data_IF_823968684883
#
_entry.id   IF_823968684883
#
_cell.length_a   1.000
_cell.length_b   1.000
_cell.length_c   1.000
_cell.angle_alpha   90.00
_cell.angle_beta   90.00
_cell.angle_gamma   90.00
#
_symmetry.space_group_name_H-M   'P 1'
#
loop_
_entity.id
_entity.type
_entity.pdbx_description
1 polymer ?
#
# COMPACT_ATOMS: atom_id res chain seq x y z
N UNK A 1 -32.20 -0.87 26.26
CA UNK A 1 -30.67 -0.58 26.11
C UNK A 1 -30.14 -0.89 25.19
N UNK A 2 -29.45 -0.39 24.27
CA UNK A 2 -28.64 -1.06 23.36
C UNK A 2 -26.80 -0.91 23.79
N UNK A 3 -26.85 -1.97 24.23
CA UNK A 3 -25.26 -1.87 24.55
C UNK A 3 -24.25 -1.83 23.45
N UNK A 4 -23.38 -0.68 23.42
CA UNK A 4 -22.51 -0.99 22.71
C UNK A 4 -21.41 -2.06 22.85
N UNK A 5 -21.75 -2.74 21.42
CA UNK A 5 -20.81 -4.21 21.37
C UNK A 5 -19.31 -3.70 21.62
N UNK A 6 -19.19 -2.73 21.06
CA UNK A 6 -17.91 -2.61 20.51
C UNK A 6 -16.98 -1.42 21.03
N UNK A 7 -15.91 -1.06 21.89
CA UNK A 7 -15.14 -0.38 22.79
C UNK A 7 -13.65 -0.32 21.87
N UNK A 8 -14.30 -0.34 20.35
CA UNK A 8 -12.73 0.44 19.38
C UNK A 8 -12.00 1.23 19.45
N UNK A 9 -11.19 2.05 20.71
CA UNK A 9 -10.63 3.18 20.92
C UNK A 9 -9.25 2.55 20.69
N UNK A 10 -8.77 1.58 20.45
CA UNK A 10 -7.89 1.17 20.38
C UNK A 10 -6.95 2.12 18.87
N UNK A 11 -5.98 2.34 19.83
CA UNK A 11 -4.96 3.45 18.80
C UNK A 11 -4.64 2.50 17.65
N UNK A 12 -4.50 2.75 16.27
CA UNK A 12 -3.92 2.24 15.69
C UNK A 12 -2.11 1.44 15.75
N UNK A 13 -2.15 0.56 14.94
CA UNK A 13 -0.65 0.09 15.11
C UNK A 13 0.76 0.88 14.55
N UNK A 14 -0.30 2.09 13.60
CA UNK A 14 0.74 2.03 12.64
C UNK A 14 -0.41 3.10 11.69
N UNK A 15 0.96 3.72 10.83
CA UNK A 15 -0.12 4.44 9.69
C UNK A 15 0.43 3.88 8.56
N UNK A 16 -0.74 3.69 7.27
CA UNK A 16 -0.52 3.41 6.35
C UNK A 16 0.66 4.15 5.23
N UNK A 17 1.75 3.66 4.94
CA UNK A 17 3.11 4.40 4.12
C UNK A 17 4.15 4.55 5.64
N UNK A 18 4.19 4.56 6.71
CA UNK A 18 4.76 4.35 7.67
C UNK A 18 5.85 3.73 7.69
N UNK A 19 6.92 4.06 7.76
CA UNK A 19 8.28 2.94 8.22
C UNK A 19 7.99 2.35 10.12
N UNK A 20 8.83 1.01 9.57
CA UNK A 20 8.33 0.23 10.92
C UNK A 20 9.10 0.06 11.83
N UNK A 21 10.79 0.32 11.16
CA UNK A 21 11.66 0.14 12.40
C UNK A 21 12.65 1.51 11.76
N UNK A 22 13.99 1.07 12.13
CA UNK A 22 15.31 1.57 12.10
C UNK A 22 16.22 1.17 11.05
N UNK A 23 15.59 0.17 10.47
CA UNK A 23 16.40 -1.07 9.77
C UNK A 23 16.95 -0.21 8.45
N UNK A 24 17.91 -0.82 7.36
CA UNK A 24 18.34 -0.30 6.25
C UNK A 24 17.30 -0.24 5.45
N UNK A 25 16.80 0.85 4.63
CA UNK A 25 15.61 1.51 3.59
C UNK A 25 16.65 1.93 2.19
N UNK A 26 15.67 1.51 1.48
CA UNK A 26 15.81 1.89 0.13
C UNK A 26 14.92 3.09 -0.34
N UNK A 27 15.49 4.56 -0.17
CA UNK A 27 13.80 5.30 -0.40
C UNK A 27 14.39 6.43 -1.97
N UNK A 28 13.46 6.18 -2.83
CA UNK A 28 13.63 7.08 -4.00
C UNK A 28 12.53 7.83 -4.20
N UNK A 29 12.80 9.33 -4.83
CA UNK A 29 11.17 10.29 -4.88
C UNK A 29 10.69 10.15 -6.45
N UNK A 30 9.34 10.05 -6.49
CA UNK A 30 8.90 9.79 -7.85
C UNK A 30 7.46 11.24 -7.65
N UNK A 31 7.11 11.41 -8.81
CA UNK A 31 5.82 12.04 -8.91
C UNK A 31 4.74 10.96 -8.71
N UNK A 32 3.70 11.62 -8.31
CA UNK A 32 2.29 10.79 -8.66
C UNK A 32 1.59 11.09 -10.09
N UNK A 33 1.46 10.61 -11.02
CA UNK A 33 0.45 10.89 -12.05
C UNK A 33 -0.96 10.78 -11.87
N UNK A 34 -1.03 9.98 -10.77
CA UNK A 34 -2.80 9.84 -10.69
C UNK A 34 -3.28 11.29 -10.54
N UNK A 35 -5.07 11.23 -10.59
CA UNK A 35 -5.67 11.84 -9.91
C UNK A 35 -5.90 11.88 -8.65
N UNK A 36 -5.77 13.27 -7.74
CA UNK A 36 -5.97 13.28 -6.70
C UNK A 36 -6.98 12.08 -5.68
N UNK A 37 -6.20 11.54 -4.54
CA UNK A 37 -6.37 11.03 -3.54
C UNK A 37 -6.86 9.29 -4.03
N UNK A 38 -6.37 8.80 -5.76
CA UNK A 38 -6.58 7.50 -5.93
C UNK A 38 -5.52 6.88 -5.59
N UNK A 39 -4.32 7.63 -5.91
CA UNK A 39 -2.96 6.76 -5.13
C UNK A 39 -2.93 7.20 -3.58
N UNK A 40 -2.26 6.09 -2.68
CA UNK A 40 -2.55 6.04 -1.23
C UNK A 40 -1.09 5.98 -0.67
N UNK A 41 -0.51 6.26 0.12
CA UNK A 41 0.20 5.95 1.05
C UNK A 41 0.34 4.56 1.50
N UNK A 42 0.80 3.73 1.43
CA UNK A 42 0.63 2.25 1.90
C UNK A 42 0.73 1.71 0.37
N UNK A 43 0.23 2.00 -0.29
CA UNK A 43 0.24 1.04 -1.73
C UNK A 43 1.06 1.11 -2.10
N UNK A 44 1.19 -0.52 -3.41
CA UNK A 44 2.45 -0.49 -4.14
C UNK A 44 1.82 0.41 -5.14
N UNK A 45 3.55 0.84 -5.57
CA UNK A 45 2.86 1.83 -7.01
C UNK A 45 4.29 1.51 -8.05
N UNK A 46 3.50 1.16 -9.40
CA UNK A 46 3.96 1.25 -10.69
C UNK A 46 4.30 2.48 -11.27
N UNK A 47 5.42 1.96 -11.77
CA UNK A 47 6.04 2.86 -12.88
C UNK A 47 5.23 4.06 -13.77
N UNK A 48 4.97 5.07 -13.73
CA UNK A 48 4.52 6.14 -14.37
C UNK A 48 4.55 5.74 -15.93
N UNK A 49 3.93 6.92 -16.61
CA UNK A 49 4.30 7.25 -17.95
C UNK A 49 5.91 7.71 -18.22
N UNK A 50 6.70 8.26 -17.35
CA UNK A 50 7.97 8.81 -17.62
C UNK A 50 8.81 7.86 -16.31
N UNK A 51 9.62 6.46 -16.84
CA UNK A 51 10.40 5.82 -15.75
C UNK A 51 10.97 6.69 -15.10
N UNK A 52 11.29 6.23 -13.81
CA UNK A 52 12.18 7.00 -12.86
C UNK A 52 11.92 8.16 -12.72
N UNK A 53 11.03 8.63 -13.24
CA UNK A 53 10.21 10.28 -12.43
C UNK A 53 9.03 10.01 -11.89
N UNK A 54 8.45 9.37 -12.46
CA UNK A 54 6.44 9.22 -12.07
C UNK A 54 6.13 7.79 -11.79
N UNK A 55 5.06 7.50 -10.67
CA UNK A 55 4.57 6.42 -10.57
C UNK A 55 2.84 6.52 -10.36
N UNK A 56 2.24 5.89 -10.55
CA UNK A 56 1.06 5.32 -10.63
C UNK A 56 0.26 3.92 -10.29
N UNK A 57 -0.99 4.17 -9.83
CA UNK A 57 -1.68 2.75 -9.41
C UNK A 57 -1.36 1.25 -9.97
N UNK A 58 -1.09 0.37 -9.44
CA UNK A 58 -0.63 -1.28 -10.63
C UNK A 58 -2.30 -1.15 -11.11
N UNK A 59 -2.21 -1.37 -12.28
CA UNK A 59 -3.12 -1.92 -13.27
C UNK A 59 -3.04 -3.31 -14.02
N UNK A 60 -4.31 -4.04 -14.93
CA UNK A 60 -3.85 -5.56 -15.27
C UNK A 60 -3.45 -4.84 -16.43
N UNK A 61 -2.56 -6.19 -16.24
CA UNK A 61 -0.99 -6.21 -17.18
C UNK A 61 0.70 -5.79 -16.73
N UNK A 62 0.44 -5.06 -15.28
CA UNK A 62 1.28 -4.41 -14.70
C UNK A 62 2.23 -5.48 -14.75
N UNK A 63 3.85 -5.67 -14.76
CA UNK A 63 4.88 -6.44 -14.32
C UNK A 63 5.48 -6.67 -12.85
N UNK A 64 6.20 -7.36 -12.55
CA UNK A 64 6.90 -7.20 -11.57
C UNK A 64 7.80 -6.08 -11.45
N UNK A 65 8.63 -6.29 -12.85
CA UNK A 65 9.64 -5.61 -12.60
C UNK A 65 8.78 -4.18 -13.04
N UNK A 66 8.27 -3.91 -13.30
CA UNK A 66 7.27 -2.20 -12.96
C UNK A 66 6.95 -1.72 -11.84
N UNK A 67 6.70 -2.95 -10.85
CA UNK A 67 6.65 -2.33 -9.68
C UNK A 67 7.90 -1.55 -8.51
N UNK A 68 7.53 -0.23 -8.38
CA UNK A 68 8.74 0.80 -7.80
C UNK A 68 9.08 0.21 -6.51
N UNK A 69 7.92 -0.08 -5.57
CA UNK A 69 7.90 -0.06 -4.31
C UNK A 69 6.55 0.57 -3.40
N UNK A 70 6.80 0.88 -2.46
CA UNK A 70 5.24 0.85 -1.44
C UNK A 70 5.38 2.50 -1.48
N UNK A 71 4.81 3.22 -1.54
CA UNK A 71 4.37 4.98 -1.51
C UNK A 71 4.90 5.06 0.09
N UNK A 72 5.51 5.65 0.64
CA UNK A 72 5.87 6.35 2.40
C UNK A 72 4.98 7.63 2.64
N UNK A 73 4.06 7.34 3.72
CA UNK A 73 3.98 8.52 4.14
C UNK A 73 4.65 9.74 4.61
N UNK A 74 3.98 10.64 3.95
CA UNK A 74 4.79 12.50 4.43
C UNK A 74 3.69 13.01 5.35
N UNK A 75 4.79 13.73 6.33
CA UNK A 75 4.00 14.29 7.38
C UNK A 75 3.10 15.91 7.43
N UNK A 76 3.68 16.19 6.12
CA UNK A 76 3.14 17.42 6.12
C UNK A 76 2.17 17.12 4.75
N UNK A 77 1.34 15.95 4.50
CA UNK A 77 0.83 16.18 3.42
C UNK A 77 -0.72 16.70 3.74
N UNK A 78 -0.95 17.67 2.51
CA UNK A 78 -2.42 18.07 2.12
C UNK A 78 -3.77 17.18 2.82
N UNK A 79 -4.50 17.91 3.53
CA UNK A 79 -5.93 17.21 3.68
C UNK A 79 -6.75 17.60 2.34
N UNK A 80 -7.94 17.14 2.49
CA UNK A 80 -8.88 17.41 1.88
C UNK A 80 -10.17 18.35 2.31
N UNK A 81 -11.26 18.48 2.39
CA UNK A 81 -11.99 19.74 2.80
C UNK A 81 -12.99 18.77 3.65
N UNK A 82 -12.40 17.39 3.84
CA UNK A 82 -13.75 16.39 4.61
C UNK A 82 -12.13 16.12 5.68
N UNK A 83 -11.27 16.27 5.48
CA UNK A 83 -9.97 16.63 6.89
C UNK A 83 -9.06 15.48 6.23
N UNK A 84 -9.75 14.40 5.60
CA UNK A 84 -8.90 13.27 5.20
C UNK A 84 -7.46 13.31 4.33
N UNK A 85 -6.29 12.93 4.14
CA UNK A 85 -4.82 13.12 4.15
C UNK A 85 -5.11 12.49 2.27
N UNK A 86 -4.84 13.43 1.49
CA UNK A 86 -4.76 12.58 0.10
C UNK A 86 -3.65 13.20 -0.48
N UNK A 87 -2.99 12.29 -1.68
CA UNK A 87 -2.36 12.59 -2.37
C UNK A 87 -2.65 13.48 -3.71
N UNK A 88 -1.89 14.48 -3.70
CA UNK A 88 -2.26 15.42 -4.69
C UNK A 88 -1.74 14.40 -6.40
N UNK A 89 -2.43 14.73 -7.36
CA UNK A 89 -1.99 14.85 -8.62
C UNK A 89 -0.59 15.87 -8.87
N UNK A 90 0.86 14.94 -9.29
CA UNK A 90 1.97 15.55 -9.47
C UNK A 90 2.61 15.86 -8.41
N UNK A 91 2.15 15.73 -6.86
CA UNK A 91 2.82 15.57 -5.73
C UNK A 91 3.93 14.59 -5.54
N UNK A 92 5.07 15.48 -5.32
CA UNK A 92 6.59 14.02 -4.99
C UNK A 92 6.12 13.27 -3.58
N UNK A 93 6.67 11.99 -3.98
CA UNK A 93 5.94 10.77 -2.99
C UNK A 93 7.32 10.36 -2.83
N UNK A 94 8.06 10.10 -1.44
CA UNK A 94 8.87 9.21 -1.04
C UNK A 94 8.29 7.24 -1.57
N UNK A 95 9.21 6.35 -2.26
CA UNK A 95 8.74 5.18 -2.77
C UNK A 95 9.91 4.14 -1.87
N UNK A 96 9.48 3.52 -1.35
CA UNK A 96 10.26 2.36 -0.85
C UNK A 96 10.32 1.17 -1.06
N UNK A 97 11.94 0.66 -1.69
CA UNK A 97 11.90 -0.09 -2.60
C UNK A 97 12.64 -1.15 -1.65
N UNK A 98 13.03 -0.80 -0.53
CA UNK A 98 13.68 -2.08 0.23
C UNK A 98 13.62 -1.75 1.74
N UNK A 99 13.15 -2.60 2.62
CA UNK A 99 12.81 -2.08 3.88
C UNK A 99 11.51 -2.59 4.73
N UNK A 100 11.26 -1.97 5.84
CA UNK A 100 9.83 -2.27 5.97
C UNK A 100 8.61 -1.38 6.74
N UNK A 101 7.64 -1.43 5.96
CA UNK A 101 6.53 -0.45 5.74
C UNK A 101 5.06 -0.64 6.49
N UNK A 102 4.54 -0.16 6.77
CA UNK A 102 2.77 -0.50 7.08
C UNK A 102 2.25 -0.48 5.24
N UNK A 103 2.23 -1.22 4.79
CA UNK A 103 0.84 -1.85 3.29
C UNK A 103 -0.46 -1.59 3.72
N UNK A 104 -1.23 -1.35 2.88
CA UNK A 104 -2.50 -1.68 2.79
C UNK A 104 -2.78 -2.58 2.42
N UNK A 105 -3.97 -3.55 3.15
CA UNK A 105 -4.55 -4.65 2.18
C UNK A 105 -5.60 -4.55 1.83
N UNK A 106 -6.20 -5.33 0.84
CA UNK A 106 -6.78 -5.32 0.10
C UNK A 106 -8.41 -6.13 1.37
N UNK A 107 -9.02 -5.75 1.25
CA UNK A 107 -10.65 -5.74 2.18
C UNK A 107 -10.36 -7.50 2.70
N UNK A 108 -10.26 -8.54 1.95
CA UNK A 108 -10.28 -9.94 2.05
C UNK A 108 -8.76 -10.44 2.82
N UNK A 109 -7.80 -9.60 2.68
CA UNK A 109 -6.50 -10.03 3.06
C UNK A 109 -6.30 -10.65 4.68
N UNK A 110 -6.19 -11.96 4.65
CA UNK A 110 -5.22 -12.36 5.91
C UNK A 110 -3.90 -12.61 5.50
N UNK A 111 -2.94 -11.76 6.42
CA UNK A 111 -1.94 -11.59 6.32
C UNK A 111 -1.21 -12.68 7.61
N UNK A 112 -0.18 -13.31 7.40
CA UNK A 112 0.17 -14.61 7.63
C UNK A 112 1.78 -14.12 8.02
N UNK A 113 2.31 -14.24 8.85
CA UNK A 113 3.74 -13.80 9.26
C UNK A 113 4.85 -15.23 7.87
N UNK A 114 6.09 -13.91 7.70
CA UNK A 114 6.44 -14.26 6.53
C UNK A 114 6.23 -15.02 4.87
N UNK A 115 4.66 -15.45 5.20
CA UNK A 115 3.74 -15.38 3.76
C UNK A 115 3.78 -14.55 2.81
N UNK A 116 4.09 -14.87 1.23
CA UNK A 116 3.99 -13.70 0.23
C UNK A 116 3.04 -12.86 0.49
N UNK A 117 3.46 -11.34 0.20
CA UNK A 117 2.37 -10.65 0.18
C UNK A 117 2.10 -9.67 -1.27
N UNK A 118 1.27 -10.60 -1.97
CA UNK A 118 0.84 -10.10 -3.51
C UNK A 118 0.21 -8.50 -3.92
N UNK A 119 0.85 -7.81 -4.40
CA UNK A 119 0.27 -6.65 -5.40
C UNK A 119 -1.03 -6.98 -6.35
N UNK A 120 -2.12 -6.37 -5.63
CA UNK A 120 -3.60 -6.72 -6.03
C UNK A 120 -3.28 -5.84 -7.26
N UNK A 121 -3.56 -5.94 -8.59
CA UNK A 121 -3.57 -4.84 -10.05
C UNK A 121 -4.66 -4.82 -10.28
N UNK A 122 -5.63 -5.11 -10.02
CA UNK A 122 -7.35 -4.43 -10.56
C UNK A 122 -8.04 -4.37 -9.99
N UNK A 123 -9.31 -4.09 -10.26
CA UNK A 123 -10.27 -3.62 -8.95
C UNK A 123 -10.16 -2.65 -8.05
N UNK A 124 -10.90 -2.36 -7.22
CA UNK A 124 -11.01 -1.33 -6.03
C UNK A 124 -10.07 -1.62 -4.91
N UNK A 125 -9.19 -2.61 -5.22
CA UNK A 125 -8.45 -2.75 -4.39
C UNK A 125 -6.85 -2.84 -5.26
N UNK A 126 -6.81 -2.66 -6.10
CA UNK A 126 -5.26 -2.21 -6.58
C UNK A 126 -4.51 -1.23 -6.36
N UNK A 127 -2.96 -1.64 -6.32
CA UNK A 127 -2.16 -1.79 -5.52
C UNK A 127 -2.06 -1.51 -3.51
N UNK A 128 -3.07 -2.18 -3.22
CA UNK A 128 -3.38 -2.91 -2.04
C UNK A 128 -2.53 -4.11 -1.99
N UNK A 129 -2.21 -5.10 -0.56
CA UNK A 129 -1.39 -6.65 -0.58
C UNK A 129 -2.35 -7.12 -0.23
N UNK A 130 -2.16 -8.33 -0.43
CA UNK A 130 -3.42 -9.57 -0.54
C UNK A 130 -2.52 -11.11 0.03
N UNK A 131 -2.66 -11.94 0.85
CA UNK A 131 -1.89 -13.21 0.57
C UNK A 131 -2.49 -14.14 -0.62
N UNK A 132 -3.71 -14.06 -1.05
CA UNK A 132 -3.79 -14.41 -2.15
C UNK A 132 -3.60 -14.81 -3.74
N UNK A 133 -2.89 -15.64 -4.21
CA UNK A 133 -2.24 -15.31 -5.28
C UNK A 133 -3.42 -14.83 -6.70
N UNK A 134 -4.34 -15.20 -6.43
CA UNK A 134 -5.79 -14.94 -7.23
C UNK A 134 -6.57 -14.02 -6.55
N UNK A 135 -7.10 -12.53 -7.05
CA UNK A 135 -8.14 -12.45 -6.52
C UNK A 135 -9.99 -12.70 -6.57
N UNK A 136 -10.39 -12.65 -5.78
CA UNK A 136 -12.00 -12.85 -5.39
C UNK A 136 -12.90 -11.69 -6.44
N UNK A 137 -13.02 -12.36 -7.70
CA UNK A 137 -13.69 -11.56 -8.37
C UNK A 137 -13.73 -10.64 -9.69
N UNK A 138 -11.65 -10.37 -9.56
CA UNK A 138 -11.49 -9.70 -10.68
C UNK A 138 -11.26 -10.19 -11.69
N UNK A 139 -11.88 -10.93 -12.10
CA UNK A 139 -11.78 -11.47 -13.86
C UNK A 139 -10.49 -13.21 -13.69
N UNK A 140 -10.69 -13.11 -12.37
CA UNK A 140 -9.19 -14.65 -12.16
C UNK A 140 -7.54 -14.05 -12.22
N UNK A 141 -7.85 -12.83 -12.72
CA UNK A 141 -6.44 -12.20 -12.95
C UNK A 141 -5.26 -12.73 -11.67
N UNK A 142 -4.33 -13.26 -11.78
CA UNK A 142 -3.33 -13.78 -10.71
C UNK A 142 -2.81 -11.76 -10.22
N UNK A 143 -2.70 -12.01 -8.97
CA UNK A 143 -2.17 -10.65 -7.91
C UNK A 143 -0.37 -11.04 -8.53
N UNK A 144 -0.28 -9.69 -8.40
CA UNK A 144 1.35 -9.78 -8.47
C UNK A 144 2.70 -10.20 -7.03
N UNK A 145 3.34 -11.12 -7.18
CA UNK A 145 4.56 -11.74 -6.86
C UNK A 145 5.69 -10.38 -6.90
N UNK A 146 5.81 -9.74 -5.74
CA UNK A 146 7.41 -8.49 -6.07
C UNK A 146 8.53 -8.99 -4.93
N UNK A 147 8.46 -10.57 -4.70
CA UNK A 147 9.06 -10.52 -3.42
C UNK A 147 9.19 -9.91 -2.03
N UNK A 148 7.94 -9.53 -1.76
CA UNK A 148 7.56 -9.16 -0.79
C UNK A 148 6.55 -10.01 0.56
N UNK A 149 7.04 -10.10 1.40
CA UNK A 149 6.07 -10.34 2.44
C UNK A 149 5.38 -9.99 3.49
N UNK A 150 4.65 -10.42 4.62
CA UNK A 150 4.48 -10.09 5.40
C UNK A 150 4.80 -10.01 6.62
N UNK A 151 5.27 -8.91 7.15
CA UNK A 151 6.01 -8.89 8.51
C UNK A 151 5.40 -9.62 9.71
N UNK A 152 6.20 -9.18 11.12
CA UNK A 152 5.25 -9.61 12.15
C UNK A 152 4.02 -9.08 12.71
N UNK A 153 3.54 -7.86 12.30
CA UNK A 153 2.06 -7.10 12.73
C UNK A 153 1.18 -6.81 11.65
N UNK A 154 0.07 -6.93 11.82
CA UNK A 154 -1.07 -6.63 11.02
C UNK A 154 -2.12 -6.12 12.21
N UNK A 155 -3.08 -5.26 11.34
CA UNK A 155 -4.06 -4.31 11.67
C UNK A 155 -5.02 -4.29 11.07
N UNK A 156 -5.74 -5.29 10.85
CA UNK A 156 -7.00 -5.56 9.92
C UNK A 156 -8.07 -4.77 10.43
N UNK A 157 -8.03 -4.22 11.26
CA UNK A 157 -9.38 -3.49 11.79
C UNK A 157 -8.59 -1.32 10.99
N UNK A 158 -7.96 -1.32 10.85
CA UNK A 158 -7.34 -0.40 10.13
C UNK A 158 -6.82 -0.51 8.64
N UNK A 159 -6.78 -2.50 8.23
CA UNK A 159 -6.76 -2.69 6.62
C UNK A 159 -4.98 -1.91 6.19
N UNK A 160 -4.13 -2.39 7.64
CA UNK A 160 -2.85 -2.27 7.12
C UNK A 160 -1.80 -3.66 7.94
N UNK A 161 -0.75 -3.90 7.22
CA UNK A 161 0.15 -4.78 7.83
C UNK A 161 1.52 -4.53 7.72
N UNK A 162 2.53 -4.95 8.30
CA UNK A 162 3.54 -4.71 7.73
C UNK A 162 4.28 -5.55 6.52
N UNK A 163 4.72 -4.68 5.85
CA UNK A 163 5.22 -5.50 4.59
C UNK A 163 6.93 -5.20 4.20
N UNK A 164 7.61 -6.70 3.75
CA UNK A 164 8.83 -6.67 4.34
C UNK A 164 9.77 -6.60 2.65
N UNK A 165 9.76 -5.67 1.92
CA UNK A 165 10.55 -5.47 1.21
C UNK A 165 12.18 -5.77 0.97
N UNK A 166 12.46 -7.00 0.01
CA UNK A 166 13.61 -7.53 0.37
C UNK A 166 15.04 -6.92 -0.88
#
# INVERSE_FOLDING_TARGET
MAAQMNYSFDTPKGVAGGKVDLAYDEVVTRQNEEADGVLKFGMAAAVGTSAGSTVKVPAAGTTKAQIEGVVLHAANTEQDMSGKVILKKDVSVGIMRKGHVWGRLAADAVPTYAQTAYVVTSGKDAGAFTHLETQTGDDGAANLDIGAKFGNVSDTDNGIAVIELG
#
